data_IF_716710980404
#
_entry.id   IF_716710980404
#
_cell.length_a   1.000
_cell.length_b   1.000
_cell.length_c   1.000
_cell.angle_alpha   90.00
_cell.angle_beta   90.00
_cell.angle_gamma   90.00
#
_symmetry.space_group_name_H-M   'P 1'
#
loop_
_entity.id
_entity.type
_entity.pdbx_description
1 polymer ?
#
# COMPACT_ATOMS: atom_id res chain seq x y z
N UNK A 1 -11.57 -9.56 -9.91
CA UNK A 1 -12.62 -10.48 -10.16
C UNK A 1 -12.76 -11.14 -11.20
N UNK A 2 -11.82 -10.58 -12.39
CA UNK A 2 -11.39 -11.63 -14.05
C UNK A 2 -10.41 -13.08 -13.17
N UNK A 3 -9.34 -12.43 -12.33
CA UNK A 3 -8.55 -13.29 -12.24
C UNK A 3 -8.49 -14.33 -11.02
N UNK A 4 -10.23 -14.37 -10.43
CA UNK A 4 -10.65 -15.06 -9.51
C UNK A 4 -11.36 -16.27 -10.54
N UNK A 5 -11.91 -15.96 -11.45
CA UNK A 5 -12.70 -16.67 -12.44
C UNK A 5 -11.96 -17.38 -13.38
N UNK A 6 -10.51 -17.08 -13.35
CA UNK A 6 -9.61 -17.09 -14.54
C UNK A 6 -8.82 -18.74 -13.78
N UNK A 7 -8.44 -18.29 -12.25
CA UNK A 7 -7.52 -19.21 -11.36
C UNK A 7 -8.53 -20.20 -11.05
N UNK A 8 -9.70 -20.26 -10.68
CA UNK A 8 -10.63 -21.16 -9.46
C UNK A 8 -11.99 -21.41 -10.04
N UNK A 9 -12.14 -20.92 -11.24
CA UNK A 9 -13.42 -21.24 -11.67
C UNK A 9 -14.33 -20.94 -11.09
N UNK A 10 -14.35 -19.92 -9.95
CA UNK A 10 -15.63 -19.60 -9.33
C UNK A 10 -15.49 -17.94 -9.67
N UNK A 11 -17.00 -17.41 -9.51
CA UNK A 11 -17.46 -16.14 -9.35
C UNK A 11 -17.62 -15.70 -7.97
N UNK A 12 -17.15 -14.73 -7.97
CA UNK A 12 -17.44 -14.12 -6.77
C UNK A 12 -16.61 -14.90 -5.04
N UNK A 13 -15.50 -15.29 -5.43
CA UNK A 13 -14.84 -16.06 -4.27
C UNK A 13 -14.51 -15.49 -3.12
N UNK A 14 -14.05 -14.09 -2.87
CA UNK A 14 -13.86 -13.17 -2.09
C UNK A 14 -14.68 -12.16 -2.36
N UNK A 15 -15.22 -12.07 -1.00
CA UNK A 15 -16.14 -10.77 -0.65
C UNK A 15 -14.87 -9.57 -0.84
N UNK A 16 -14.96 -8.27 -1.58
CA UNK A 16 -14.86 -7.48 -1.46
C UNK A 16 -14.96 -5.98 -1.42
N UNK A 17 -15.01 -5.74 0.05
CA UNK A 17 -15.63 -4.08 0.29
C UNK A 17 -14.67 -2.96 -0.27
N UNK A 18 -15.00 -2.06 -0.71
CA UNK A 18 -14.33 -0.28 -1.61
C UNK A 18 -14.89 0.78 -0.48
N UNK A 19 -14.06 1.25 -0.16
CA UNK A 19 -14.65 2.87 0.01
C UNK A 19 -15.08 3.70 -1.42
N UNK A 20 -16.49 4.55 -1.36
CA UNK A 20 -16.67 4.92 -2.61
C UNK A 20 -17.08 6.67 -1.89
N UNK A 21 -17.13 7.82 -2.42
CA UNK A 21 -17.40 9.29 -2.45
C UNK A 21 -18.57 9.37 -3.26
N UNK A 22 -19.73 10.61 -2.61
CA UNK A 22 -20.59 10.91 -3.26
C UNK A 22 -20.14 10.74 -5.25
N UNK A 23 -19.26 11.46 -5.47
CA UNK A 23 -18.84 12.20 -6.76
C UNK A 23 -18.46 10.43 -7.54
N UNK A 24 -18.16 9.34 -6.76
CA UNK A 24 -17.92 7.87 -7.31
C UNK A 24 -18.91 7.19 -7.69
N UNK A 25 -19.68 7.47 -7.10
CA UNK A 25 -21.58 6.52 -6.90
C UNK A 25 -22.04 7.47 -7.94
N UNK A 26 -21.94 9.25 -8.30
CA UNK A 26 -22.45 9.76 -8.73
C UNK A 26 -22.16 8.96 -10.51
N UNK A 27 -20.80 9.17 -10.99
CA UNK A 27 -20.43 8.51 -12.12
C UNK A 27 -20.11 6.86 -11.86
N UNK A 28 -20.93 6.58 -11.43
CA UNK A 28 -21.00 4.98 -11.41
C UNK A 28 -19.87 4.54 -11.81
N UNK A 29 -19.08 4.46 -11.04
CA UNK A 29 -17.82 3.75 -11.13
C UNK A 29 -17.54 2.28 -10.99
N UNK A 30 -16.68 2.08 -11.98
CA UNK A 30 -16.70 -0.02 -12.54
C UNK A 30 -15.90 -0.48 -10.85
N UNK A 31 -15.21 0.29 -9.94
CA UNK A 31 -14.36 -0.47 -9.33
C UNK A 31 -15.83 -0.92 -7.96
N UNK A 32 -16.69 -0.04 -8.16
CA UNK A 32 -18.57 0.06 -7.14
C UNK A 32 -19.02 -1.17 -7.79
N UNK A 33 -19.04 -1.35 -8.57
CA UNK A 33 -20.06 -2.37 -9.80
C UNK A 33 -19.49 -3.39 -9.43
N UNK A 34 -17.84 -3.83 -9.58
CA UNK A 34 -17.58 -5.09 -9.38
C UNK A 34 -17.15 -5.58 -7.99
N UNK A 35 -17.69 -4.16 -6.96
CA UNK A 35 -17.00 -4.74 -4.97
C UNK A 35 -19.02 -5.42 -5.00
N UNK A 36 -18.58 -5.90 -4.04
CA UNK A 36 -20.09 -6.94 -3.42
C UNK A 36 -20.32 -6.27 -2.26
N UNK A 37 -19.69 -5.22 -1.81
CA UNK A 37 -20.07 -4.03 -1.12
C UNK A 37 -19.08 -2.67 -0.99
N UNK A 38 -20.00 -1.94 -0.86
CA UNK A 38 -18.91 -0.27 -0.81
C UNK A 38 -19.65 0.66 0.86
N UNK A 39 -18.55 0.89 1.51
CA UNK A 39 -18.81 2.08 2.41
C UNK A 39 -18.79 3.38 1.91
N UNK A 40 -19.94 4.26 1.87
CA UNK A 40 -19.91 5.75 1.56
C UNK A 40 -18.64 6.33 2.37
N UNK A 41 -17.84 7.08 2.03
CA UNK A 41 -17.20 8.26 2.59
C UNK A 41 -17.42 9.43 2.00
N UNK A 42 -17.29 10.30 3.34
CA UNK A 42 -16.86 11.77 2.56
C UNK A 42 -16.41 12.31 1.26
N UNK A 43 -16.66 12.66 0.66
CA UNK A 43 -16.00 13.37 -0.67
C UNK A 43 -15.25 15.07 -0.40
N UNK A 44 -15.55 15.59 0.51
CA UNK A 44 -15.22 16.76 0.03
C UNK A 44 -13.66 17.64 0.67
N UNK A 45 -13.14 16.94 1.12
CA UNK A 45 -11.75 16.75 1.79
C UNK A 45 -10.83 15.72 1.64
N UNK A 46 -9.84 15.63 1.25
CA UNK A 46 -8.99 14.49 0.87
C UNK A 46 -8.85 13.81 2.58
N UNK A 47 -8.57 14.90 3.10
CA UNK A 47 -8.76 14.00 4.48
C UNK A 47 -9.83 13.13 5.08
N UNK A 48 -10.94 13.33 4.69
CA UNK A 48 -12.24 12.49 4.62
C UNK A 48 -12.20 11.61 3.78
N UNK A 49 -11.52 11.11 2.82
CA UNK A 49 -11.54 10.26 2.12
C UNK A 49 -10.51 9.19 1.65
N UNK A 50 -9.95 8.37 0.69
CA UNK A 50 -8.92 7.54 0.94
C UNK A 50 -7.54 8.03 1.34
N UNK A 51 -7.60 9.23 1.48
CA UNK A 51 -6.85 10.27 2.26
C UNK A 51 -6.53 9.20 3.33
N UNK A 52 -7.28 8.93 4.30
CA UNK A 52 -7.26 8.86 5.92
C UNK A 52 -7.40 7.77 6.36
N UNK A 53 -5.72 7.41 6.89
CA UNK A 53 -5.58 6.41 7.28
C UNK A 53 -6.30 5.19 8.40
N UNK A 54 -7.01 6.44 9.27
CA UNK A 54 -7.50 6.17 10.33
C UNK A 54 -8.56 5.73 10.01
N UNK A 55 -9.52 6.50 9.04
CA UNK A 55 -10.86 6.01 8.78
C UNK A 55 -10.79 4.97 7.99
N UNK A 56 -9.89 4.26 7.02
CA UNK A 56 -9.45 3.14 6.00
C UNK A 56 -9.42 2.37 7.52
N UNK A 57 -8.29 2.27 8.31
CA UNK A 57 -8.56 0.91 9.59
C UNK A 57 -9.33 0.95 10.44
N UNK A 58 -10.13 2.10 10.63
CA UNK A 58 -11.42 1.84 10.93
C UNK A 58 -12.98 0.84 10.20
N UNK A 59 -12.69 1.85 9.03
CA UNK A 59 -13.90 0.68 8.03
C UNK A 59 -13.49 -0.56 7.93
N UNK A 60 -12.05 -1.00 7.89
CA UNK A 60 -11.79 -2.37 7.70
C UNK A 60 -11.66 -3.26 9.48
N UNK A 61 -11.97 -2.17 10.35
CA UNK A 61 -12.01 -3.39 11.24
C UNK A 61 -13.57 -3.57 11.35
N UNK A 62 -14.71 -2.38 11.07
CA UNK A 62 -16.51 -2.17 11.52
C UNK A 62 -16.48 -3.21 10.52
N UNK A 63 -15.71 -3.35 9.37
CA UNK A 63 -16.69 -4.64 8.14
C UNK A 63 -15.88 -6.18 8.45
N UNK A 64 -15.04 -6.17 9.34
CA UNK A 64 -14.34 -7.14 9.71
C UNK A 64 -13.66 -7.75 8.88
N UNK A 65 -12.62 -7.28 7.28
CA UNK A 65 -12.16 -7.78 6.80
C UNK A 65 -10.60 -8.37 7.42
N UNK A 66 -10.52 -9.53 6.15
CA UNK A 66 -9.27 -10.43 6.79
C UNK A 66 -8.13 -9.47 6.38
N UNK A 67 -8.15 -8.76 4.89
CA UNK A 67 -7.15 -8.11 4.69
C UNK A 67 -7.74 -6.19 3.88
N UNK A 68 -6.53 -5.72 4.30
CA UNK A 68 -6.70 -4.71 3.26
C UNK A 68 -5.64 -4.56 1.80
N UNK A 69 -6.03 -3.83 0.77
CA UNK A 69 -5.58 -3.31 -0.19
C UNK A 69 -5.31 -1.61 -0.68
N UNK A 70 -4.63 -0.85 -0.12
CA UNK A 70 -4.39 0.50 -0.30
C UNK A 70 -4.55 0.72 -1.92
N UNK A 71 -4.22 -0.07 -3.04
CA UNK A 71 -3.83 0.13 -4.15
C UNK A 71 -2.92 1.34 -4.62
N UNK A 72 -2.82 2.05 -5.22
CA UNK A 72 -1.76 2.92 -5.72
C UNK A 72 -2.09 4.48 -5.12
N UNK A 73 -1.48 4.97 -3.70
CA UNK A 73 -1.96 6.27 -3.37
C UNK A 73 -0.91 7.08 -2.56
N UNK A 74 -1.22 7.61 -1.77
CA UNK A 74 -0.48 8.63 -0.92
C UNK A 74 -0.52 7.28 0.34
N UNK A 75 -1.97 6.69 0.79
CA UNK A 75 -1.90 5.96 1.99
C UNK A 75 -0.39 4.34 1.61
N UNK A 76 -1.03 4.19 0.49
CA UNK A 76 0.10 3.24 -0.41
C UNK A 76 1.67 3.32 0.33
N UNK A 77 2.13 4.34 0.26
CA UNK A 77 3.54 4.73 0.55
C UNK A 77 3.53 5.16 2.29
N UNK A 78 1.99 5.23 2.80
CA UNK A 78 2.32 5.73 4.21
C UNK A 78 2.72 4.59 5.26
N UNK A 79 3.69 4.33 6.01
CA UNK A 79 3.80 3.17 6.93
C UNK A 79 2.93 3.33 8.15
N UNK A 80 2.16 3.92 8.61
CA UNK A 80 0.98 4.43 9.40
C UNK A 80 0.00 2.88 9.01
N UNK A 81 -0.19 3.17 7.73
CA UNK A 81 -1.33 1.96 7.40
C UNK A 81 -1.35 0.84 8.13
N UNK A 82 -0.24 -0.12 7.61
CA UNK A 82 0.26 -0.69 7.71
C UNK A 82 0.60 -1.60 9.59
N UNK A 83 0.81 -0.57 10.03
CA UNK A 83 1.31 -0.28 11.99
C UNK A 83 -0.45 -0.52 12.21
N UNK A 84 -1.37 -0.18 11.84
CA UNK A 84 -2.66 -0.05 12.42
C UNK A 84 -3.36 -0.95 12.10
N UNK A 85 -3.16 -1.77 10.83
CA UNK A 85 -3.79 -2.56 10.50
C UNK A 85 -3.39 -4.35 11.24
N UNK A 86 -2.11 -4.03 11.57
CA UNK A 86 -0.93 -4.82 12.16
C UNK A 86 -1.62 -5.12 13.71
N UNK A 87 -2.04 -3.84 14.52
CA UNK A 87 -2.50 -4.04 15.71
C UNK A 87 -3.74 -4.49 15.94
N UNK A 88 -4.51 -4.56 14.58
CA UNK A 88 -6.09 -5.09 14.40
C UNK A 88 -6.31 -6.39 13.66
N UNK A 89 -5.07 -6.86 13.84
CA UNK A 89 -5.04 -8.08 13.35
C UNK A 89 -5.42 -8.62 11.64
N UNK A 90 -5.59 -7.57 11.10
CA UNK A 90 -5.91 -7.23 9.80
C UNK A 90 -4.48 -7.38 8.86
N UNK A 91 -4.49 -8.12 8.01
CA UNK A 91 -3.67 -8.30 6.57
C UNK A 91 -3.30 -6.79 5.76
N UNK A 92 -1.92 -6.21 5.85
CA UNK A 92 -2.08 -5.20 4.79
C UNK A 92 -1.45 -6.04 3.59
N UNK A 93 -2.38 -5.79 2.47
CA UNK A 93 -1.46 -6.42 1.20
C UNK A 93 -0.76 -4.91 0.55
N UNK A 94 0.48 -5.24 0.61
CA UNK A 94 1.46 -4.31 0.41
C UNK A 94 3.23 -4.06 1.48
N UNK A 95 3.64 -3.15 0.51
CA UNK A 95 5.08 -3.50 1.61
C UNK A 95 5.06 -3.56 2.84
N UNK A 96 6.02 -3.79 3.89
CA UNK A 96 5.55 -3.60 5.18
C UNK A 96 6.06 -2.19 5.76
N UNK A 97 5.66 -1.96 6.84
CA UNK A 97 6.00 -0.57 7.31
C UNK A 97 7.25 -0.08 7.33
N UNK A 98 8.17 -0.68 7.59
CA UNK A 98 9.75 -0.38 7.92
C UNK A 98 9.78 -0.16 6.26
N UNK A 99 9.59 -0.89 5.32
CA UNK A 99 9.73 -0.51 3.90
C UNK A 99 9.28 0.89 3.74
N UNK A 100 8.49 0.87 3.71
CA UNK A 100 7.67 2.46 3.68
C UNK A 100 8.23 3.71 4.33
N UNK A 101 8.76 3.58 5.68
CA UNK A 101 8.97 4.50 6.15
C UNK A 101 10.61 4.94 5.68
N UNK A 102 11.25 4.14 4.99
CA UNK A 102 12.87 3.88 4.59
C UNK A 102 12.60 4.49 3.20
N UNK A 103 11.47 3.98 2.55
CA UNK A 103 11.71 4.55 0.82
C UNK A 103 10.18 5.42 0.18
N UNK A 104 9.54 5.82 1.09
CA UNK A 104 8.85 7.07 0.75
C UNK A 104 9.82 8.09 0.35
N UNK A 105 10.40 8.33 0.64
CA UNK A 105 11.29 9.77 -0.17
C UNK A 105 12.52 8.80 -1.19
N UNK A 106 12.27 9.92 -2.62
CA UNK A 106 12.78 9.24 -3.65
C UNK A 106 14.12 9.41 -3.19
N UNK A 107 14.77 10.17 -2.56
CA UNK A 107 16.45 10.26 -2.21
C UNK A 107 16.84 9.30 -1.46
N UNK A 108 16.07 8.66 -0.08
CA UNK A 108 16.21 7.35 0.63
C UNK A 108 16.29 5.88 -0.58
N UNK A 109 15.39 5.82 -1.12
CA UNK A 109 15.80 5.11 -2.59
C UNK A 109 16.89 4.81 -3.24
N UNK A 110 17.32 6.01 -3.88
CA UNK A 110 18.46 6.69 -4.38
C UNK A 110 20.30 6.29 -3.60
N UNK A 111 19.95 6.36 -2.32
CA UNK A 111 21.36 6.06 -1.12
C UNK A 111 20.87 4.24 -1.47
N UNK A 112 19.66 4.06 -0.91
CA UNK A 112 19.65 3.07 -1.00
C UNK A 112 19.99 1.35 -1.65
N UNK A 113 19.98 2.17 -3.09
CA UNK A 113 20.55 1.77 -4.31
C UNK A 113 21.74 1.97 -4.29
N UNK A 114 22.30 3.04 -3.98
CA UNK A 114 23.96 3.35 -4.09
C UNK A 114 24.83 2.40 -3.39
N UNK A 115 23.83 2.29 -2.07
CA UNK A 115 24.82 1.67 -1.30
C UNK A 115 24.90 -0.10 -1.37
N UNK A 116 23.59 -0.56 -2.05
CA UNK A 116 23.55 -1.71 -2.81
C UNK A 116 24.85 -2.24 -4.03
N UNK A 117 25.38 -0.47 -5.01
CA UNK A 117 25.90 -1.03 -6.01
C UNK A 117 24.86 -1.10 -7.06
N UNK A 118 23.98 -0.84 -6.79
CA UNK A 118 22.52 -1.13 -7.88
C UNK A 118 23.19 0.42 -8.97
N UNK A 119 23.02 0.81 -10.20
CA UNK A 119 23.47 1.39 -10.84
C UNK A 119 22.20 2.70 -10.58
N UNK A 120 22.77 3.87 -10.27
CA UNK A 120 21.62 5.14 -9.99
C UNK A 120 22.23 6.01 -10.86
N UNK A 121 21.37 7.12 -11.73
CA UNK A 121 21.71 8.20 -12.40
C UNK A 121 22.15 9.12 -11.50
N UNK A 122 23.30 9.74 -11.97
CA UNK A 122 23.87 10.84 -11.33
C UNK A 122 22.59 12.03 -10.64
N UNK A 123 23.10 12.24 -9.46
CA UNK A 123 21.79 13.46 -8.98
C UNK A 123 23.31 14.08 -7.74
N UNK A 124 22.28 15.05 -6.87
CA UNK A 124 23.30 15.51 -5.60
C UNK A 124 23.86 14.95 -4.94
N UNK A 125 23.43 14.26 -4.68
CA UNK A 125 23.97 13.16 -3.20
C UNK A 125 24.82 11.64 -4.02
N UNK A 126 25.04 11.70 -5.10
CA UNK A 126 26.10 10.84 -6.23
C UNK A 126 27.42 10.61 -5.09
N UNK A 127 27.36 9.00 -4.89
CA UNK A 127 28.42 8.59 -3.87
C UNK A 127 28.24 8.37 -2.78
N UNK A 128 26.47 9.26 -1.90
CA UNK A 128 26.49 9.04 -0.96
C UNK A 128 26.11 7.35 -0.76
N UNK A 129 26.27 6.68 0.46
CA UNK A 129 26.18 5.55 0.80
C UNK A 129 25.90 5.42 2.36
N UNK A 130 24.67 4.08 2.86
CA UNK A 130 24.33 4.21 3.77
C UNK A 130 26.04 3.57 4.89
N UNK A 131 26.52 4.28 5.93
CA UNK A 131 27.58 3.57 6.68
C UNK A 131 27.45 1.81 6.77
N UNK A 132 28.83 1.46 6.94
CA UNK A 132 28.62 -0.34 6.97
C UNK A 132 27.78 -0.79 7.90
N UNK A 133 27.94 -0.55 9.14
CA UNK A 133 26.86 -0.81 10.26
C UNK A 133 25.31 -0.77 10.09
N UNK A 134 25.03 -0.10 8.96
CA UNK A 134 23.90 0.04 8.55
C UNK A 134 23.35 -1.09 7.40
N UNK A 135 24.52 -1.60 7.06
CA UNK A 135 24.57 -2.63 5.87
C UNK A 135 23.73 -3.43 5.50
N UNK A 136 23.84 -4.48 6.65
CA UNK A 136 22.86 -5.59 7.38
C UNK A 136 21.47 -5.10 7.43
N UNK A 137 20.91 -3.82 7.40
CA UNK A 137 19.67 -3.23 7.71
C UNK A 137 19.33 -3.27 5.69
N UNK A 138 20.11 -2.40 5.20
CA UNK A 138 19.99 -2.29 3.97
C UNK A 138 19.90 -3.54 2.83
N UNK A 139 20.20 -4.46 3.44
CA UNK A 139 20.06 -5.70 2.70
C UNK A 139 18.97 -5.99 3.12
N UNK A 140 18.60 -6.29 4.07
CA UNK A 140 17.62 -6.57 4.78
C UNK A 140 16.24 -6.04 4.06
N UNK A 141 16.26 -5.17 3.92
CA UNK A 141 15.24 -3.59 3.07
C UNK A 141 14.96 -4.65 1.95
N UNK A 142 16.58 -4.34 1.02
CA UNK A 142 16.24 -4.90 -0.34
C UNK A 142 15.80 -6.49 -0.58
N UNK A 143 16.38 -7.30 0.37
CA UNK A 143 15.45 -8.26 -0.22
C UNK A 143 13.89 -8.22 0.37
N UNK A 144 13.73 -7.54 1.51
CA UNK A 144 11.79 -7.20 1.55
C UNK A 144 11.30 -6.45 0.20
N UNK A 145 12.37 -5.86 -0.05
CA UNK A 145 11.94 -5.06 -1.53
C UNK A 145 12.06 -5.94 -2.63
N UNK A 146 12.70 -6.74 -2.90
CA UNK A 146 12.84 -7.79 -3.86
C UNK A 146 11.33 -9.05 -3.67
N UNK A 147 11.08 -9.25 -2.30
CA UNK A 147 10.04 -9.83 -2.31
C UNK A 147 8.87 -9.52 -2.37
N UNK A 148 8.52 -7.85 -2.28
CA UNK A 148 7.38 -6.91 -2.82
C UNK A 148 7.38 -6.85 -4.08
N UNK A 149 8.32 -6.70 -5.27
CA UNK A 149 8.18 -6.78 -6.37
C UNK A 149 7.83 -7.55 -7.03
N UNK A 150 8.02 -9.13 -6.36
CA UNK A 150 6.99 -10.29 -7.11
C UNK A 150 6.09 -10.88 -6.91
N UNK A 151 5.46 -9.56 -6.01
CA UNK A 151 3.81 -9.99 -5.73
C UNK A 151 3.36 -9.06 -6.83
#
# INVERSE_FOLDING_TARGET
RQWEYQTFRVRRLMNLVVLATPEDIEANAEYIRLASEFVRVPGNDIKNTYANVELIANVAKRCQVDAVWPGCGLEAVSARLPQLLKEMGILYMGQPAEVLDNIGIKANGLILAQTLGVPTVPWSGSGLVMPAEHGLRARALAALLEAAAVT
#
